data_IF_731651225404
#
_entry.id   IF_731651225404
#
_cell.length_a   1.000
_cell.length_b   1.000
_cell.length_c   1.000
_cell.angle_alpha   90.00
_cell.angle_beta   90.00
_cell.angle_gamma   90.00
#
_symmetry.space_group_name_H-M   'P 1'
#
loop_
_entity.id
_entity.type
_entity.pdbx_description
1 polymer ?
#
# COMPACT_ATOMS: atom_id res chain seq x y z
N UNK A 1 -9.05 48.72 88.40
CA UNK A 1 -7.80 48.87 87.83
C UNK A 1 -8.17 47.92 86.80
N UNK A 2 -8.13 48.73 85.67
CA UNK A 2 -6.98 48.00 84.10
C UNK A 2 -6.32 46.88 83.79
N UNK A 3 -6.84 46.11 82.56
CA UNK A 3 -6.96 47.45 81.29
C UNK A 3 -7.43 46.08 80.11
N UNK A 4 -7.82 47.08 79.01
CA UNK A 4 -8.04 46.89 77.52
C UNK A 4 -6.90 46.07 77.20
N UNK A 5 -7.28 44.65 76.44
CA UNK A 5 -6.76 44.98 74.58
C UNK A 5 -7.08 43.81 73.90
N UNK A 6 -7.90 43.78 72.84
CA UNK A 6 -7.58 42.37 71.62
C UNK A 6 -6.18 42.47 70.88
N UNK A 7 -6.24 41.85 69.76
CA UNK A 7 -6.61 40.45 68.97
C UNK A 7 -5.07 39.61 69.16
N UNK A 8 -5.78 38.43 67.84
CA UNK A 8 -5.27 38.03 66.89
C UNK A 8 -6.28 37.14 66.21
N UNK A 9 -6.10 37.08 64.90
CA UNK A 9 -6.82 35.90 63.67
C UNK A 9 -6.28 34.40 64.26
N UNK A 10 -7.17 33.29 64.12
CA UNK A 10 -6.46 32.26 63.89
C UNK A 10 -7.46 31.01 63.08
N UNK A 11 -6.82 31.15 61.90
CA UNK A 11 -7.97 30.38 61.09
C UNK A 11 -7.83 29.12 61.39
N UNK A 12 -8.86 28.56 62.12
CA UNK A 12 -8.75 27.32 63.09
C UNK A 12 -9.59 26.24 61.57
N UNK A 13 -8.49 25.48 60.91
CA UNK A 13 -9.32 24.05 60.34
C UNK A 13 -9.01 23.60 61.19
N UNK A 14 -10.27 22.57 61.50
CA UNK A 14 -10.57 21.74 62.05
C UNK A 14 -9.90 19.96 61.79
N UNK A 15 -9.10 20.03 62.27
CA UNK A 15 -8.13 18.47 61.58
C UNK A 15 -9.44 17.68 62.50
N UNK A 16 -9.59 16.72 62.23
CA UNK A 16 -9.96 15.28 62.39
C UNK A 16 -11.71 14.82 62.44
N UNK A 17 -11.98 14.82 61.39
CA UNK A 17 -13.79 14.80 61.87
C UNK A 17 -13.34 12.78 60.88
N UNK A 18 -13.83 11.93 61.42
CA UNK A 18 -14.13 10.68 61.00
C UNK A 18 -14.99 10.47 59.74
N UNK A 19 -14.09 10.78 58.32
CA UNK A 19 -15.22 11.03 57.25
C UNK A 19 -16.43 10.15 57.62
N UNK A 20 -17.76 10.28 57.45
CA UNK A 20 -19.18 10.17 57.14
C UNK A 20 -19.36 8.93 56.80
N UNK A 21 -19.85 7.28 57.20
CA UNK A 21 -20.14 6.57 56.60
C UNK A 21 -20.62 6.75 55.12
N UNK A 22 -21.50 7.93 55.03
CA UNK A 22 -21.68 8.15 53.40
C UNK A 22 -20.84 8.53 52.57
N UNK A 23 -19.67 9.37 52.85
CA UNK A 23 -18.70 9.94 52.41
C UNK A 23 -17.81 9.12 52.24
N UNK A 24 -17.56 7.95 52.82
CA UNK A 24 -16.45 6.79 51.68
C UNK A 24 -17.69 6.00 51.47
N UNK A 25 -18.94 6.13 51.40
CA UNK A 25 -19.26 5.22 50.51
C UNK A 25 -19.72 6.01 48.72
N UNK A 26 -19.83 7.22 48.62
CA UNK A 26 -19.54 8.35 47.64
C UNK A 26 -18.25 7.80 46.98
N UNK A 27 -16.85 8.15 47.57
CA UNK A 27 -15.96 8.19 47.34
C UNK A 27 -15.85 6.76 46.58
N UNK A 28 -16.06 5.51 47.77
CA UNK A 28 -16.24 4.27 46.84
C UNK A 28 -16.90 3.97 45.84
N UNK A 29 -18.04 4.89 45.67
CA UNK A 29 -18.73 4.38 44.42
C UNK A 29 -17.96 5.18 43.27
N UNK A 30 -17.47 6.51 43.54
CA UNK A 30 -16.83 7.23 42.73
C UNK A 30 -15.42 6.44 42.42
N UNK A 31 -14.80 6.05 43.25
CA UNK A 31 -13.68 5.20 42.80
C UNK A 31 -13.79 4.02 41.73
N UNK A 32 -14.91 3.02 42.02
CA UNK A 32 -15.31 1.96 41.75
C UNK A 32 -15.85 2.35 40.42
N UNK A 33 -16.82 3.57 39.85
CA UNK A 33 -16.86 4.06 38.69
C UNK A 33 -15.67 4.01 37.77
N UNK A 34 -14.70 4.72 38.40
CA UNK A 34 -13.72 5.46 37.63
C UNK A 34 -12.62 4.36 37.14
N UNK A 35 -12.64 2.94 37.63
CA UNK A 35 -11.77 2.01 37.46
C UNK A 35 -12.84 1.09 36.32
N UNK A 36 -13.94 1.34 36.25
CA UNK A 36 -15.00 0.71 35.07
C UNK A 36 -14.68 1.35 33.63
N UNK A 37 -14.47 2.59 33.34
CA UNK A 37 -14.23 3.56 32.41
C UNK A 37 -13.00 3.70 32.09
N UNK A 38 -11.63 3.09 33.20
CA UNK A 38 -10.52 2.91 32.61
C UNK A 38 -10.32 1.79 31.93
N UNK A 39 -11.19 0.63 32.13
CA UNK A 39 -11.29 -0.66 31.30
C UNK A 39 -11.67 -0.79 30.05
N UNK A 40 -12.52 0.05 29.47
CA UNK A 40 -13.44 0.40 28.65
C UNK A 40 -12.50 0.57 27.66
N UNK A 41 -11.88 1.87 27.94
CA UNK A 41 -10.78 2.72 27.87
C UNK A 41 -9.40 1.80 26.96
N UNK A 42 -8.62 1.46 27.88
CA UNK A 42 -7.82 0.32 27.37
C UNK A 42 -8.33 -0.61 26.57
N UNK A 43 -9.57 -0.98 26.12
CA UNK A 43 -10.00 -2.23 25.59
C UNK A 43 -9.86 -1.34 24.20
N UNK A 44 -10.82 -0.40 23.99
CA UNK A 44 -10.62 0.43 23.14
C UNK A 44 -9.67 1.17 22.16
N UNK A 45 -8.31 1.40 22.93
CA UNK A 45 -7.37 1.60 22.76
C UNK A 45 -6.55 0.37 22.18
N UNK A 46 -6.68 -0.78 22.48
CA UNK A 46 -6.22 -2.01 21.92
C UNK A 46 -6.57 -1.86 20.59
N UNK A 47 -8.09 -1.93 20.48
CA UNK A 47 -8.81 -2.17 18.93
C UNK A 47 -8.54 -1.08 17.85
N UNK A 48 -8.44 -0.03 18.68
CA UNK A 48 -7.25 1.05 17.94
C UNK A 48 -6.17 1.05 17.46
N UNK A 49 -5.65 0.13 17.93
CA UNK A 49 -3.66 0.05 17.47
C UNK A 49 -3.74 -1.26 16.76
N UNK A 50 -4.52 -2.44 16.98
CA UNK A 50 -4.78 -2.99 16.06
C UNK A 50 -5.71 -2.90 14.35
N UNK A 51 -6.63 -1.67 14.46
CA UNK A 51 -6.88 -1.35 13.34
C UNK A 51 -5.89 -0.67 12.51
N UNK A 52 -4.92 -0.59 13.48
CA UNK A 52 -3.90 0.84 13.04
C UNK A 52 -3.35 -0.30 12.25
N UNK A 53 -2.71 -1.06 13.21
CA UNK A 53 -1.43 -2.03 12.60
C UNK A 53 -2.12 -2.62 11.06
N UNK A 54 -3.66 -3.30 11.72
CA UNK A 54 -3.99 -4.03 10.38
C UNK A 54 -4.14 -3.15 9.19
N UNK A 55 -4.35 -1.81 8.74
CA UNK A 55 -4.41 -0.71 8.29
C UNK A 55 -2.89 -0.52 7.71
N UNK A 56 -2.28 -0.08 8.46
CA UNK A 56 -0.53 -0.35 8.08
C UNK A 56 0.01 -0.94 7.52
N UNK A 57 -0.61 -2.43 7.84
CA UNK A 57 -0.34 -4.11 7.22
C UNK A 57 -0.46 -4.04 5.91
N UNK A 58 -1.75 -3.46 5.77
CA UNK A 58 -2.45 -3.72 4.27
C UNK A 58 -1.90 -2.67 3.43
N UNK A 59 -1.25 -1.20 3.99
CA UNK A 59 -0.71 -0.93 3.13
C UNK A 59 0.47 -1.09 2.55
N UNK A 60 1.36 -2.23 3.51
CA UNK A 60 2.81 -2.39 3.53
C UNK A 60 2.48 -3.48 2.18
N UNK A 61 1.27 -4.07 2.86
CA UNK A 61 0.93 -5.36 1.62
C UNK A 61 0.88 -5.02 0.53
N UNK A 62 0.34 -4.17 0.28
CA UNK A 62 -0.24 -3.11 -1.04
C UNK A 62 1.29 -2.95 -1.86
N UNK A 63 1.83 -2.05 -1.26
CA UNK A 63 3.74 -1.42 -1.38
C UNK A 63 4.27 -2.39 -1.56
N UNK A 64 4.82 -3.62 -1.39
CA UNK A 64 4.99 -4.73 -1.44
C UNK A 64 4.88 -5.61 -2.06
N UNK A 65 3.71 -5.98 -2.58
CA UNK A 65 3.10 -6.86 -4.07
C UNK A 65 3.10 -5.60 -4.58
N UNK A 66 3.96 -5.07 -6.03
CA UNK A 66 3.36 -4.33 -6.83
C UNK A 66 2.21 -5.47 -7.33
N UNK A 67 1.15 -5.16 -7.42
CA UNK A 67 -0.36 -5.66 -8.07
C UNK A 67 0.14 -5.15 -9.15
N UNK A 68 0.62 -5.83 -9.75
CA UNK A 68 0.82 -5.36 -11.61
C UNK A 68 0.51 -4.23 -11.90
N UNK A 69 1.11 -3.14 -12.16
CA UNK A 69 0.58 -1.69 -12.57
C UNK A 69 0.23 -1.91 -13.78
N UNK A 70 -0.65 -3.16 -14.20
CA UNK A 70 -1.92 -3.12 -15.43
C UNK A 70 -2.86 -2.63 -14.65
N UNK A 71 -3.34 -1.38 -14.35
CA UNK A 71 -4.74 -0.99 -15.08
C UNK A 71 -5.46 -1.36 -16.33
N UNK A 72 -4.74 -2.32 -16.46
CA UNK A 72 -5.24 -3.01 -18.07
C UNK A 72 -6.60 -3.36 -17.37
N UNK A 73 -7.59 -2.99 -17.89
CA UNK A 73 -8.97 -3.62 -17.67
C UNK A 73 -9.19 -5.24 -18.13
N UNK A 74 -9.04 -6.00 -17.39
CA UNK A 74 -9.01 -7.48 -17.39
C UNK A 74 -10.21 -7.98 -17.77
N UNK A 75 -11.23 -7.73 -18.88
CA UNK A 75 -12.11 -8.19 -19.54
C UNK A 75 -11.64 -9.26 -19.34
N UNK A 76 -12.54 -10.20 -18.63
CA UNK A 76 -12.45 -11.50 -18.37
C UNK A 76 -12.26 -12.94 -20.03
N UNK A 77 -12.63 -12.02 -21.25
CA UNK A 77 -12.29 -12.41 -22.56
C UNK A 77 -11.46 -12.48 -23.39
N UNK A 78 -11.57 -12.87 -24.31
CA UNK A 78 -10.11 -13.01 -25.49
C UNK A 78 -10.31 -11.83 -25.66
N UNK A 79 -8.36 -11.31 -25.60
CA UNK A 79 -7.91 -10.36 -25.78
C UNK A 79 -6.78 -10.19 -27.15
N UNK A 80 -6.36 -9.12 -27.34
CA UNK A 80 -4.95 -9.05 -28.25
C UNK A 80 -4.25 -8.31 -27.47
N UNK A 81 -2.97 -8.96 -26.88
CA UNK A 81 -1.81 -8.17 -26.39
C UNK A 81 -1.29 -7.19 -27.11
N UNK A 82 -1.10 -6.01 -26.81
CA UNK A 82 -0.29 -4.77 -27.64
C UNK A 82 0.72 -4.24 -26.89
N UNK A 83 2.08 -4.56 -27.29
CA UNK A 83 3.06 -4.07 -26.16
C UNK A 83 4.32 -3.05 -27.50
N UNK A 84 4.11 -2.01 -26.62
CA UNK A 84 4.61 -0.75 -27.12
C UNK A 84 6.50 -0.51 -27.62
N UNK A 85 6.94 -0.61 -28.32
CA UNK A 85 8.35 -0.20 -28.08
C UNK A 85 8.48 1.09 -28.62
N UNK A 86 8.65 2.04 -27.59
CA UNK A 86 8.92 3.21 -28.35
C UNK A 86 10.28 3.77 -27.66
N UNK A 87 10.83 4.02 -27.90
CA UNK A 87 12.17 4.94 -28.13
C UNK A 87 13.86 4.14 -28.80
N UNK A 88 14.56 4.36 -27.86
CA UNK A 88 15.74 3.53 -28.28
C UNK A 88 16.12 2.01 -27.67
N UNK A 89 16.10 1.03 -28.50
CA UNK A 89 16.20 -0.10 -28.01
C UNK A 89 18.08 -0.16 -27.88
N UNK A 90 18.28 -0.02 -26.08
CA UNK A 90 19.34 -0.09 -25.63
C UNK A 90 18.96 0.00 -24.19
N UNK A 91 20.24 -0.85 -23.31
CA UNK A 91 20.44 -0.70 -21.70
C UNK A 91 19.57 0.59 -21.00
N UNK A 92 19.23 0.15 -19.67
CA UNK A 92 18.79 1.63 -19.13
C UNK A 92 18.00 2.32 -19.70
N UNK A 93 17.20 2.35 -20.77
CA UNK A 93 16.39 2.92 -21.72
C UNK A 93 15.37 2.25 -21.27
N UNK A 94 14.19 3.25 -21.83
CA UNK A 94 12.72 2.27 -21.44
C UNK A 94 12.11 1.33 -22.10
N UNK A 95 12.69 1.59 -23.79
CA UNK A 95 12.88 0.30 -24.44
C UNK A 95 13.91 -0.88 -24.46
N UNK A 96 14.19 -1.24 -23.12
CA UNK A 96 15.02 -2.11 -23.04
C UNK A 96 14.84 -3.12 -23.36
N UNK A 97 15.59 -4.79 -23.85
CA UNK A 97 15.62 -6.05 -24.12
C UNK A 97 14.71 -6.51 -22.93
N UNK A 98 14.94 -6.72 -21.38
CA UNK A 98 14.45 -7.21 -20.79
C UNK A 98 13.02 -6.79 -20.30
N UNK A 99 12.59 -5.83 -20.40
CA UNK A 99 11.19 -5.28 -20.23
C UNK A 99 10.68 -5.46 -21.57
N UNK A 100 10.63 -5.97 -23.03
CA UNK A 100 10.07 -5.71 -24.04
C UNK A 100 9.79 -7.51 -24.18
N UNK A 101 10.83 -8.61 -23.79
CA UNK A 101 10.95 -9.93 -23.46
C UNK A 101 9.73 -10.38 -22.24
N UNK A 102 10.06 -9.88 -21.18
CA UNK A 102 9.37 -10.09 -19.78
C UNK A 102 7.91 -9.34 -20.70
N UNK A 103 7.55 -8.46 -21.24
CA UNK A 103 6.12 -8.33 -21.92
C UNK A 103 5.79 -9.40 -22.76
N UNK A 104 6.53 -9.99 -23.81
CA UNK A 104 6.28 -10.19 -25.27
C UNK A 104 5.95 -12.06 -24.10
N UNK A 105 6.18 -13.17 -23.18
CA UNK A 105 6.08 -14.01 -22.06
C UNK A 105 5.22 -13.96 -21.26
N UNK A 106 4.98 -12.91 -20.55
CA UNK A 106 3.69 -12.62 -19.91
C UNK A 106 2.40 -12.48 -20.77
N UNK A 107 2.60 -11.23 -22.38
CA UNK A 107 1.41 -11.84 -22.94
C UNK A 107 1.34 -13.12 -23.45
N UNK A 108 1.76 -14.46 -24.34
CA UNK A 108 1.90 -15.65 -24.37
C UNK A 108 1.70 -16.50 -23.16
N UNK A 109 1.82 -16.25 -22.14
CA UNK A 109 1.69 -16.98 -21.06
C UNK A 109 0.03 -16.67 -20.73
N UNK A 110 -0.74 -15.64 -21.45
CA UNK A 110 -1.74 -15.46 -21.14
C UNK A 110 -3.12 -16.44 -21.87
N UNK A 111 -3.36 -16.95 -21.54
CA UNK A 111 -4.82 -18.27 -22.08
C UNK A 111 -5.64 -17.37 -22.72
N UNK A 112 -6.23 -16.42 -22.19
CA UNK A 112 -7.17 -15.05 -22.70
C UNK A 112 -6.07 -14.43 -24.04
N UNK A 113 -5.09 -14.49 -24.41
CA UNK A 113 -4.65 -13.70 -25.06
C UNK A 113 -4.32 -14.43 -27.08
N UNK A 114 -5.53 -14.10 -27.83
CA UNK A 114 -5.19 -14.47 -29.10
C UNK A 114 -4.73 -14.03 -29.68
N UNK A 115 -3.14 -13.10 -29.62
CA UNK A 115 -2.59 -12.32 -30.81
C UNK A 115 -1.30 -11.26 -30.07
N UNK A 116 -0.54 -10.99 -30.49
CA UNK A 116 0.68 -9.87 -29.69
C UNK A 116 0.53 -9.32 -31.09
N UNK A 117 0.26 -7.65 -30.56
CA UNK A 117 1.07 -6.43 -31.73
C UNK A 117 2.01 -5.78 -30.61
N UNK A 118 3.22 -6.10 -31.61
CA UNK A 118 4.21 -5.06 -31.30
C UNK A 118 4.05 -3.63 -32.30
N UNK A 119 3.70 -2.58 -31.49
CA UNK A 119 3.56 -1.47 -31.90
C UNK A 119 5.12 -0.39 -31.85
N UNK A 120 6.14 -0.29 -32.96
CA UNK A 120 7.07 -0.11 -32.91
C UNK A 120 6.89 1.84 -33.23
N UNK A 121 7.23 2.62 -32.82
CA UNK A 121 8.11 3.46 -32.63
C UNK A 121 9.22 4.16 -32.37
N UNK A 122 10.82 3.14 -33.17
CA UNK A 122 11.80 3.52 -32.35
C UNK A 122 13.25 3.93 -33.57
N UNK A 123 13.86 4.72 -32.84
CA UNK A 123 15.24 4.91 -34.08
C UNK A 123 16.08 4.11 -34.14
N UNK A 124 15.95 2.34 -33.66
CA UNK A 124 16.64 1.55 -33.64
C UNK A 124 17.24 1.55 -32.15
N UNK A 125 18.33 1.02 -32.35
CA UNK A 125 18.94 0.38 -30.41
C UNK A 125 20.66 0.00 -30.91
N UNK A 126 20.91 -0.92 -29.92
CA UNK A 126 22.41 -1.23 -29.64
C UNK A 126 21.80 -2.72 -30.32
N UNK A 127 22.74 -3.06 -31.53
CA UNK A 127 22.77 -4.22 -32.42
C UNK A 127 22.59 -5.84 -30.79
N UNK A 128 23.05 -5.05 -29.68
CA UNK A 128 22.90 -6.58 -29.02
C UNK A 128 21.52 -6.91 -28.05
N UNK A 129 21.05 -5.56 -27.77
CA UNK A 129 19.83 -5.46 -27.29
C UNK A 129 18.32 -5.84 -28.11
N UNK A 130 18.72 -5.89 -29.96
CA UNK A 130 18.28 -6.01 -30.33
C UNK A 130 18.29 -7.28 -31.16
N UNK A 131 19.45 -8.00 -30.73
CA UNK A 131 19.03 -9.07 -30.83
C UNK A 131 18.68 -9.88 -30.11
N UNK A 132 18.60 -9.66 -28.86
CA UNK A 132 18.26 -10.53 -27.72
C UNK A 132 16.18 -10.29 -27.50
N UNK A 133 15.97 -9.10 -28.41
CA UNK A 133 14.53 -9.51 -28.58
C UNK A 133 13.83 -10.07 -30.02
N UNK A 134 14.39 -10.19 -31.00
CA UNK A 134 14.71 -11.06 -32.25
C UNK A 134 14.85 -12.44 -31.78
N UNK A 135 15.52 -12.96 -30.99
CA UNK A 135 15.97 -14.74 -30.68
C UNK A 135 14.08 -14.47 -29.72
N UNK A 136 14.01 -13.73 -28.72
CA UNK A 136 13.07 -14.08 -27.86
C UNK A 136 12.04 -13.94 -28.75
N UNK A 137 11.38 -13.37 -29.54
CA UNK A 137 10.50 -13.64 -30.62
C UNK A 137 10.50 -15.06 -31.54
N UNK A 138 11.03 -14.93 -31.58
CA UNK A 138 11.59 -16.06 -32.79
C UNK A 138 11.47 -17.50 -31.94
N UNK A 139 12.08 -17.69 -30.29
CA UNK A 139 11.88 -18.49 -29.95
C UNK A 139 10.30 -18.83 -29.50
N UNK A 140 10.06 -17.46 -28.59
CA UNK A 140 8.22 -17.41 -28.68
C UNK A 140 7.15 -18.25 -29.69
N UNK A 141 7.76 -17.92 -31.47
CA UNK A 141 7.05 -18.22 -32.02
C UNK A 141 6.87 -19.78 -32.16
N UNK A 142 8.34 -19.93 -32.05
CA UNK A 142 8.88 -21.85 -31.98
C UNK A 142 7.64 -22.34 -30.83
N UNK A 143 7.72 -22.02 -29.48
CA UNK A 143 6.95 -22.43 -28.77
C UNK A 143 5.55 -22.04 -28.49
N UNK A 144 4.92 -21.10 -29.39
CA UNK A 144 3.33 -21.17 -29.71
C UNK A 144 3.29 -20.85 -30.69
N UNK A 145 2.73 -21.67 -31.84
CA UNK A 145 2.81 -21.92 -32.99
C UNK A 145 1.76 -21.10 -33.35
N UNK A 146 0.92 -21.12 -32.60
CA UNK A 146 -1.12 -20.83 -33.03
C UNK A 146 -1.39 -19.32 -32.53
N UNK A 147 -0.21 -18.90 -31.91
CA UNK A 147 -0.23 -17.34 -31.35
C UNK A 147 0.46 -15.95 -32.78
N UNK A 148 -0.32 -15.74 -33.20
CA UNK A 148 0.02 -14.86 -33.99
C UNK A 148 0.86 -13.45 -33.62
N UNK A 149 1.74 -13.00 -34.15
CA UNK A 149 2.92 -12.16 -33.35
C UNK A 149 3.34 -11.06 -35.24
N UNK A 150 2.15 -10.20 -34.67
CA UNK A 150 2.45 -8.80 -35.63
C UNK A 150 3.42 -7.83 -35.32
N UNK A 151 4.03 -6.68 -36.36
CA UNK A 151 4.67 -5.79 -35.79
C UNK A 151 3.81 -5.11 -36.79
N UNK A 152 3.60 -3.71 -36.55
CA UNK A 152 2.94 -2.53 -36.91
C UNK A 152 4.01 -0.83 -36.46
N UNK A 153 4.55 -1.30 -37.26
CA UNK A 153 5.26 0.44 -37.42
C UNK A 153 4.38 1.23 -37.19
N UNK A 154 4.66 2.79 -36.39
CA UNK A 154 3.77 4.18 -36.26
C UNK A 154 4.30 5.06 -36.92
N UNK A 155 5.69 5.30 -36.99
CA UNK A 155 6.61 6.36 -37.55
C UNK A 155 7.77 5.87 -37.73
N UNK A 156 8.47 5.74 -36.89
CA UNK A 156 9.63 5.24 -37.20
C UNK A 156 10.14 4.11 -36.59
N UNK A 157 10.86 3.35 -37.13
CA UNK A 157 11.30 2.39 -37.23
C UNK A 157 12.71 1.79 -38.30
N UNK A 158 14.24 2.27 -37.81
CA UNK A 158 15.09 1.71 -38.75
C UNK A 158 16.05 0.96 -37.42
#
# INVERSE_FOLDING_TARGET
>A
MNDESPPTTNSKAPSGAEPSAWERGILEKVLLESIREQRIARRWNIGFKLAFLAYLGLALWMAFNPLSSSRSGGGTGAHTAVIKVDGLIAEGSRANADSIIKALKAAADDKATKGIVLKMNTPGGTPVQAAYVFEAIRTLKKDHPKLPIMAVVTDLCA
#
